data_IF_587505923799
#
_entry.id   IF_587505923799
#
_cell.length_a   1.000
_cell.length_b   1.000
_cell.length_c   1.000
_cell.angle_alpha   90.00
_cell.angle_beta   90.00
_cell.angle_gamma   90.00
#
_symmetry.space_group_name_H-M   'P 1'
#
loop_
_entity.id
_entity.type
_entity.pdbx_description
1 polymer ?
#
# COMPACT_ATOMS: atom_id res chain seq x y z
N UNK A 1 -12.20 -2.22 17.25
CA UNK A 1 -10.83 -2.53 17.32
C UNK A 1 -11.25 -3.12 18.63
N UNK A 2 -10.63 -4.89 18.97
CA UNK A 2 -10.78 -5.61 19.99
C UNK A 2 -9.33 -4.34 20.83
N UNK A 3 -9.73 -4.68 22.35
CA UNK A 3 -9.01 -4.03 23.16
C UNK A 3 -7.82 -5.85 23.48
N UNK A 4 -6.68 -5.47 23.42
CA UNK A 4 -5.87 -6.27 23.85
C UNK A 4 -5.79 -6.57 25.31
N UNK A 5 -5.87 -7.97 25.78
CA UNK A 5 -5.96 -8.15 27.30
C UNK A 5 -4.71 -7.73 27.67
N UNK A 6 -4.33 -7.10 29.28
CA UNK A 6 -3.89 -7.09 30.05
C UNK A 6 -2.31 -7.69 29.99
N UNK A 7 -2.49 -9.16 29.83
CA UNK A 7 -1.13 -9.97 29.75
C UNK A 7 -1.11 -10.21 28.38
N UNK A 8 -1.46 -9.64 27.19
CA UNK A 8 -1.00 -9.82 26.12
C UNK A 8 -0.18 -8.59 26.23
N UNK A 9 -0.42 -7.54 27.02
CA UNK A 9 0.15 -5.80 26.79
C UNK A 9 1.84 -6.02 27.30
N UNK A 10 1.33 -6.85 28.43
CA UNK A 10 2.78 -6.89 29.66
C UNK A 10 3.34 -7.81 28.57
N UNK A 11 2.99 -9.26 27.68
CA UNK A 11 4.19 -10.25 26.87
C UNK A 11 4.49 -9.14 25.88
N UNK A 12 3.85 -8.41 25.07
CA UNK A 12 4.63 -7.06 23.81
C UNK A 12 6.10 -6.50 24.22
N UNK A 13 5.23 -5.71 25.82
CA UNK A 13 6.50 -4.92 26.21
C UNK A 13 7.72 -5.92 26.65
N UNK A 14 7.57 -6.58 27.44
CA UNK A 14 8.36 -7.54 27.78
C UNK A 14 9.59 -8.30 26.54
N UNK A 15 8.76 -8.50 25.40
CA UNK A 15 9.33 -8.60 23.89
C UNK A 15 9.85 -7.20 23.67
N UNK A 16 9.50 -6.22 23.42
CA UNK A 16 10.05 -4.95 23.05
C UNK A 16 11.59 -4.66 23.69
N UNK A 17 10.89 -4.99 25.08
CA UNK A 17 12.43 -4.58 26.30
C UNK A 17 13.55 -5.87 25.65
N UNK A 18 13.35 -6.75 25.10
CA UNK A 18 14.58 -7.54 25.04
C UNK A 18 15.78 -7.33 23.96
N UNK A 19 16.83 -7.12 23.97
CA UNK A 19 17.90 -7.19 23.04
C UNK A 19 18.06 -7.76 22.32
N UNK A 20 18.21 -7.36 20.63
CA UNK A 20 18.26 -7.72 19.87
C UNK A 20 19.49 -8.84 19.69
N UNK A 21 20.33 -9.04 20.67
CA UNK A 21 21.82 -9.86 20.31
C UNK A 21 20.89 -11.51 21.18
N UNK A 22 19.83 -11.22 21.72
CA UNK A 22 19.30 -12.42 21.91
C UNK A 22 17.86 -13.19 21.16
N UNK A 23 17.63 -12.59 19.91
CA UNK A 23 17.37 -12.99 18.46
C UNK A 23 17.64 -13.84 17.88
N UNK A 24 17.34 -15.40 17.88
CA UNK A 24 17.68 -16.67 17.41
C UNK A 24 17.34 -16.47 15.68
N UNK A 25 18.47 -16.13 14.87
CA UNK A 25 18.73 -16.24 13.73
C UNK A 25 19.18 -17.62 13.06
N UNK A 26 18.75 -18.54 13.72
CA UNK A 26 19.50 -20.13 13.27
C UNK A 26 18.59 -20.17 11.28
N UNK A 27 17.22 -19.97 11.59
CA UNK A 27 16.52 -20.44 10.78
C UNK A 27 16.27 -19.66 9.64
N UNK A 28 16.20 -18.49 10.10
CA UNK A 28 16.13 -17.11 8.77
C UNK A 28 17.08 -16.31 9.18
N UNK A 29 18.26 -16.31 8.15
CA UNK A 29 19.29 -15.02 8.58
C UNK A 29 18.76 -13.48 8.21
N UNK A 30 19.82 -12.76 8.99
CA UNK A 30 19.43 -10.99 8.80
C UNK A 30 19.66 -11.10 7.45
N UNK A 31 18.95 -10.00 6.85
CA UNK A 31 18.92 -9.42 5.57
C UNK A 31 19.59 -7.88 5.68
N UNK A 32 20.71 -7.94 5.54
CA UNK A 32 21.74 -6.74 5.86
C UNK A 32 21.47 -5.79 4.98
N UNK A 33 21.69 -6.43 3.14
CA UNK A 33 21.39 -5.68 1.91
C UNK A 33 19.68 -6.29 1.31
N UNK A 34 19.25 -5.23 0.43
CA UNK A 34 17.84 -5.46 -0.05
C UNK A 34 18.36 -6.66 -1.74
N UNK A 35 17.77 -7.51 -1.79
CA UNK A 35 17.78 -8.22 -2.58
C UNK A 35 17.67 -7.38 -3.71
N UNK A 36 18.27 -7.54 -5.01
CA UNK A 36 17.94 -7.08 -6.33
C UNK A 36 16.83 -7.89 -6.54
N UNK A 37 16.13 -8.96 -6.57
CA UNK A 37 14.64 -9.06 -6.76
C UNK A 37 13.42 -8.83 -5.65
N UNK A 38 13.83 -8.04 -4.85
CA UNK A 38 12.99 -7.52 -3.73
C UNK A 38 12.20 -6.95 -4.83
N UNK A 39 10.83 -7.47 -4.41
CA UNK A 39 9.70 -6.40 -4.97
C UNK A 39 8.98 -5.62 -3.96
N UNK A 40 9.25 -4.33 -3.34
CA UNK A 40 9.05 -3.30 -2.58
C UNK A 40 7.34 -2.69 -3.12
N UNK A 41 6.74 -2.93 -2.03
CA UNK A 41 5.52 -2.54 -1.98
C UNK A 41 4.03 -3.24 -2.86
N UNK A 42 4.80 -4.91 -3.07
CA UNK A 42 3.73 -5.66 -3.79
C UNK A 42 2.47 -5.81 -2.52
N UNK A 43 2.16 -5.43 -1.73
CA UNK A 43 1.13 -5.42 -1.20
C UNK A 43 0.29 -4.15 -0.58
N UNK A 44 0.93 -2.99 -1.34
CA UNK A 44 0.50 -1.41 -0.97
C UNK A 44 -0.67 -1.20 -2.06
N UNK A 45 -1.50 -1.16 -1.20
CA UNK A 45 -3.11 -0.60 -1.74
C UNK A 45 -2.78 0.84 -1.36
N UNK A 46 -2.94 1.98 -2.12
CA UNK A 46 -3.28 3.22 -2.23
C UNK A 46 -4.87 3.02 -1.39
N UNK A 47 -4.91 4.38 -0.61
CA UNK A 47 -6.68 4.52 0.13
C UNK A 47 -6.88 5.34 -0.81
N UNK A 48 -8.34 4.98 -1.51
CA UNK A 48 -8.66 5.68 -2.23
C UNK A 48 -9.71 6.29 -1.56
N UNK A 49 -10.19 7.25 -1.81
CA UNK A 49 -11.21 8.60 -1.35
C UNK A 49 -12.02 8.78 -2.39
N UNK A 50 -13.61 8.46 -1.90
CA UNK A 50 -14.73 9.37 -2.51
C UNK A 50 -14.69 10.50 -2.69
N UNK A 51 -14.53 11.39 -3.94
CA UNK A 51 -14.83 12.04 -4.01
C UNK A 51 -16.11 12.75 -5.46
N UNK A 52 -16.87 13.38 -5.45
CA UNK A 52 -17.76 14.10 -6.16
C UNK A 52 -16.88 14.46 -7.26
N UNK A 53 -16.66 14.20 -8.95
CA UNK A 53 -15.73 15.01 -9.77
C UNK A 53 -16.88 15.43 -10.86
N UNK A 54 -17.15 16.52 -11.48
CA UNK A 54 -17.93 16.69 -12.99
C UNK A 54 -17.22 16.66 -13.88
N UNK A 55 -17.13 15.50 -14.83
CA UNK A 55 -16.64 15.10 -16.14
C UNK A 55 -17.59 15.88 -17.40
N UNK A 56 -16.97 16.15 -18.39
CA UNK A 56 -17.40 16.58 -19.54
C UNK A 56 -18.58 15.26 -20.20
N UNK A 57 -19.43 15.32 -20.94
CA UNK A 57 -20.69 14.59 -21.24
C UNK A 57 -19.71 13.21 -22.44
N UNK A 58 -19.25 13.86 -23.42
CA UNK A 58 -18.11 13.61 -24.04
C UNK A 58 -17.56 12.26 -23.38
N UNK A 59 -16.43 12.88 -22.43
CA UNK A 59 -15.27 12.48 -22.05
C UNK A 59 -16.24 10.87 -21.13
N UNK A 60 -17.21 11.07 -20.65
CA UNK A 60 -17.97 10.16 -19.89
C UNK A 60 -18.56 8.87 -20.34
N UNK A 61 -19.07 9.59 -22.13
CA UNK A 61 -19.29 8.82 -23.19
C UNK A 61 -17.95 7.55 -23.72
N UNK A 62 -17.15 8.37 -24.25
CA UNK A 62 -16.10 7.80 -24.54
C UNK A 62 -15.57 6.73 -23.39
N UNK A 63 -15.43 6.61 -21.91
CA UNK A 63 -15.39 5.96 -21.01
C UNK A 63 -16.00 5.21 -20.81
N UNK A 64 -17.68 5.04 -20.84
CA UNK A 64 -18.30 3.99 -21.02
C UNK A 64 -18.28 3.40 -21.92
N UNK A 65 -17.69 3.70 -22.94
CA UNK A 65 -17.52 2.77 -24.05
C UNK A 65 -16.76 1.78 -24.66
N UNK A 66 -15.72 1.80 -23.46
CA UNK A 66 -14.54 1.11 -23.23
C UNK A 66 -14.99 0.35 -21.95
N UNK A 67 -16.26 -0.42 -21.67
CA UNK A 67 -16.89 -1.34 -21.11
C UNK A 67 -17.08 -1.09 -19.15
N UNK A 68 -17.28 -1.77 -18.91
CA UNK A 68 -17.29 -1.75 -17.37
C UNK A 68 -15.62 -1.81 -16.38
N UNK A 69 -15.52 -1.36 -15.08
CA UNK A 69 -14.44 -0.52 -14.42
C UNK A 69 -14.01 1.25 -15.63
N UNK A 70 -14.77 1.79 -15.81
CA UNK A 70 -14.65 2.83 -16.26
C UNK A 70 -13.76 3.80 -14.94
N UNK A 71 -14.67 3.71 -13.80
CA UNK A 71 -13.90 4.85 -13.19
C UNK A 71 -12.77 4.19 -12.56
N UNK A 72 -12.32 3.07 -12.32
CA UNK A 72 -11.32 2.52 -12.16
C UNK A 72 -10.09 2.92 -13.28
N UNK A 73 -10.36 3.32 -14.57
CA UNK A 73 -9.56 3.65 -15.40
C UNK A 73 -9.24 5.12 -15.39
N UNK A 74 -10.03 5.83 -15.00
CA UNK A 74 -10.02 7.32 -14.40
C UNK A 74 -9.05 7.47 -14.05
N UNK A 75 -9.00 6.60 -13.02
CA UNK A 75 -7.91 6.93 -11.71
C UNK A 75 -6.46 6.38 -11.67
N UNK A 76 -6.13 5.41 -12.80
CA UNK A 76 -5.89 4.81 -13.39
C UNK A 76 -4.71 5.96 -14.67
N UNK A 77 -5.57 6.65 -15.01
CA UNK A 77 -5.11 7.83 -16.20
C UNK A 77 -4.88 8.92 -15.59
N UNK A 78 -5.44 9.27 -14.26
CA UNK A 78 -4.95 10.56 -13.49
C UNK A 78 -3.61 10.14 -12.73
N UNK A 79 -3.46 8.69 -12.31
CA UNK A 79 -1.88 8.35 -11.83
C UNK A 79 -0.92 8.47 -13.00
N UNK A 80 -1.46 7.75 -14.04
CA UNK A 80 -0.36 8.19 -15.33
C UNK A 80 0.29 9.88 -15.53
N UNK A 81 -0.64 10.50 -15.12
CA UNK A 81 -0.40 11.78 -15.81
C UNK A 81 -0.01 12.50 -14.84
N UNK A 82 -0.18 12.39 -13.38
CA UNK A 82 0.46 12.34 -12.04
C UNK A 82 1.84 12.04 -12.00
N UNK A 83 2.04 11.17 -12.49
CA UNK A 83 3.58 10.61 -12.73
C UNK A 83 4.78 11.18 -13.35
N UNK A 84 4.20 11.26 -14.66
CA UNK A 84 4.49 12.51 -15.77
C UNK A 84 4.92 13.31 -14.71
N UNK A 85 3.80 14.51 -14.91
CA UNK A 85 3.83 15.62 -14.27
C UNK A 85 5.07 15.79 -12.82
N UNK A 86 5.12 14.61 -12.20
CA UNK A 86 6.47 14.42 -11.26
C UNK A 86 7.97 14.21 -11.67
N UNK A 87 7.89 14.11 -13.21
CA UNK A 87 9.28 13.75 -13.56
C UNK A 87 9.85 15.05 -14.19
N UNK A 88 8.98 16.49 -14.42
CA UNK A 88 9.38 17.54 -14.81
C UNK A 88 9.15 18.36 -13.94
#
# INVERSE_FOLDING_TARGET
MNKLSKNRRKELQALADKPDYEIDLTDIPEVREIPPDAVIGKFYRPKKQSVTLRLDADVLAWLKASGEGYQTRINKYLRQLMQKARRH
#
